data_IF_545726203050
#
_entry.id   IF_545726203050
#
_cell.length_a   1.000
_cell.length_b   1.000
_cell.length_c   1.000
_cell.angle_alpha   90.00
_cell.angle_beta   90.00
_cell.angle_gamma   90.00
#
_symmetry.space_group_name_H-M   'P 1'
#
loop_
_entity.id
_entity.type
_entity.pdbx_description
1 polymer ?
2 non-polymer ?
3 water ?
#
# COMPACT_ATOMS: atom_id res chain seq x y z
N UNK A 1 7.35 5.58 12.16
CA UNK A 1 8.83 5.52 11.93
C UNK A 1 9.41 6.90 12.12
N UNK A 2 8.76 7.89 11.54
CA UNK A 2 9.20 9.26 11.66
C UNK A 2 9.95 9.84 10.47
N UNK A 3 10.42 9.00 9.57
CA UNK A 3 11.17 9.53 8.42
C UNK A 3 10.64 9.11 7.05
N UNK A 4 9.86 8.04 7.00
CA UNK A 4 9.33 7.55 5.73
C UNK A 4 7.99 6.88 5.91
N UNK A 5 7.26 6.70 4.80
CA UNK A 5 6.01 5.95 4.83
C UNK A 5 6.14 4.79 3.86
N UNK A 6 5.39 3.72 4.10
CA UNK A 6 5.47 2.54 3.28
C UNK A 6 4.16 2.29 2.55
N UNK A 7 4.25 1.72 1.35
CA UNK A 7 3.08 1.47 0.53
C UNK A 7 3.08 0.03 0.01
N UNK A 8 1.90 -0.58 -0.02
CA UNK A 8 1.81 -1.94 -0.51
C UNK A 8 0.46 -2.20 -1.18
N UNK A 9 0.45 -3.12 -2.15
CA UNK A 9 -0.80 -3.54 -2.80
C UNK A 9 -1.05 -4.99 -2.36
N UNK A 10 -0.20 -5.47 -1.45
CA UNK A 10 -0.28 -6.82 -0.92
C UNK A 10 -0.13 -7.94 -1.96
N UNK A 11 0.51 -7.60 -3.07
CA UNK A 11 0.74 -8.56 -4.13
C UNK A 11 2.10 -9.23 -3.94
N UNK A 12 2.15 -10.54 -4.15
CA UNK A 12 3.38 -11.33 -4.01
C UNK A 12 3.99 -11.60 -5.38
N UNK A 13 5.27 -11.28 -5.51
CA UNK A 13 5.99 -11.43 -6.77
C UNK A 13 7.50 -11.56 -6.49
N UNK A 14 8.28 -12.02 -7.48
CA UNK A 14 9.73 -12.17 -7.32
C UNK A 14 10.38 -10.78 -7.13
N UNK A 15 11.57 -10.76 -6.55
CA UNK A 15 12.26 -9.50 -6.27
C UNK A 15 12.41 -8.52 -7.45
N UNK A 16 12.75 -9.04 -8.62
CA UNK A 16 12.93 -8.14 -9.75
C UNK A 16 11.64 -7.39 -10.10
N UNK A 17 10.49 -8.02 -9.85
CA UNK A 17 9.21 -7.38 -10.14
C UNK A 17 8.87 -6.37 -9.07
N UNK A 18 9.21 -6.67 -7.81
CA UNK A 18 8.98 -5.74 -6.71
C UNK A 18 9.82 -4.48 -7.01
N UNK A 19 11.06 -4.67 -7.44
CA UNK A 19 11.96 -3.56 -7.74
C UNK A 19 11.41 -2.69 -8.88
N UNK A 20 10.89 -3.35 -9.92
CA UNK A 20 10.31 -2.65 -11.07
C UNK A 20 9.07 -1.88 -10.63
N UNK A 21 8.25 -2.51 -9.77
CA UNK A 21 7.03 -1.87 -9.24
C UNK A 21 7.35 -0.59 -8.46
N UNK A 22 8.27 -0.68 -7.51
CA UNK A 22 8.65 0.48 -6.71
C UNK A 22 9.22 1.59 -7.59
N UNK A 23 9.90 1.21 -8.67
CA UNK A 23 10.46 2.20 -9.61
C UNK A 23 9.32 2.90 -10.36
N UNK A 24 8.27 2.16 -10.67
CA UNK A 24 7.08 2.69 -11.35
C UNK A 24 6.39 3.70 -10.44
N UNK A 25 6.46 3.46 -9.14
CA UNK A 25 5.88 4.35 -8.15
C UNK A 25 6.83 5.46 -7.73
N UNK A 26 8.07 5.38 -8.24
CA UNK A 26 9.13 6.36 -7.92
C UNK A 26 9.56 6.29 -6.46
N UNK A 27 9.57 5.06 -5.94
CA UNK A 27 9.99 4.81 -4.57
C UNK A 27 11.14 3.82 -4.59
N UNK A 28 11.39 3.19 -3.45
CA UNK A 28 12.46 2.22 -3.30
C UNK A 28 11.89 1.00 -2.57
N UNK A 29 12.47 -0.17 -2.80
CA UNK A 29 12.00 -1.36 -2.09
C UNK A 29 12.32 -1.05 -0.61
N UNK A 30 11.33 -1.27 0.26
CA UNK A 30 11.46 -0.97 1.68
C UNK A 30 12.75 -1.44 2.35
N UNK A 31 13.37 -0.53 3.11
CA UNK A 31 14.61 -0.81 3.83
C UNK A 31 14.50 -0.35 5.28
N UNK A 32 14.60 -1.28 6.25
CA UNK A 32 14.52 -0.90 7.66
C UNK A 32 15.88 -0.37 8.10
N UNK A 33 15.96 0.89 8.47
CA UNK A 33 17.21 1.50 8.93
C UNK A 33 17.32 1.40 10.45
N UNK A 34 16.24 1.02 11.11
CA UNK A 34 16.21 0.88 12.56
C UNK A 34 15.05 -0.02 12.97
N UNK A 35 14.97 -0.34 14.27
CA UNK A 35 13.92 -1.20 14.80
C UNK A 35 12.49 -0.71 14.60
N UNK A 36 12.26 0.60 14.67
CA UNK A 36 10.93 1.15 14.48
C UNK A 36 10.47 1.01 13.04
N UNK A 37 11.36 1.29 12.09
CA UNK A 37 11.00 1.15 10.67
C UNK A 37 10.76 -0.32 10.34
N UNK A 38 11.50 -1.20 10.99
CA UNK A 38 11.37 -2.64 10.77
C UNK A 38 9.96 -3.11 11.19
N UNK A 39 9.51 -2.67 12.37
CA UNK A 39 8.20 -3.01 12.87
C UNK A 39 7.13 -2.39 11.96
N UNK A 40 7.39 -1.18 11.46
CA UNK A 40 6.46 -0.49 10.56
C UNK A 40 6.28 -1.28 9.27
N UNK A 41 7.38 -1.82 8.72
CA UNK A 41 7.31 -2.60 7.48
C UNK A 41 6.57 -3.92 7.73
N UNK A 42 6.89 -4.55 8.85
CA UNK A 42 6.26 -5.81 9.25
C UNK A 42 4.75 -5.61 9.34
N UNK A 43 4.35 -4.52 10.00
CA UNK A 43 2.94 -4.19 10.20
C UNK A 43 2.16 -3.91 8.93
N UNK A 44 2.71 -3.09 8.03
CA UNK A 44 2.02 -2.76 6.79
C UNK A 44 1.92 -3.96 5.83
N UNK A 45 2.97 -4.78 5.80
CA UNK A 45 3.00 -5.93 4.91
C UNK A 45 2.11 -7.09 5.36
N UNK A 46 2.04 -7.27 6.68
CA UNK A 46 1.25 -8.34 7.30
C UNK A 46 1.93 -9.70 7.12
N UNK A 47 2.28 -10.04 5.88
CA UNK A 47 2.93 -11.31 5.55
C UNK A 47 4.39 -11.06 5.14
N UNK A 48 5.13 -12.11 4.77
CA UNK A 48 6.54 -11.96 4.40
C UNK A 48 6.72 -10.99 3.22
N UNK A 49 7.71 -10.12 3.33
CA UNK A 49 7.96 -9.12 2.29
C UNK A 49 9.45 -8.98 2.00
N UNK A 50 9.80 -8.66 0.76
CA UNK A 50 11.20 -8.44 0.39
C UNK A 50 11.68 -7.10 0.94
N UNK A 51 12.96 -7.03 1.27
CA UNK A 51 13.58 -5.77 1.74
C UNK A 51 14.56 -5.35 0.64
N UNK A 52 14.93 -4.08 0.59
CA UNK A 52 15.85 -3.62 -0.45
C UNK A 52 17.31 -3.85 -0.08
N UNK A 53 17.67 -5.12 0.09
CA UNK A 53 19.03 -5.51 0.51
C UNK A 53 19.38 -6.83 -0.19
N UNK A 54 20.63 -6.95 -0.68
CA UNK A 54 21.04 -8.21 -1.33
C UNK A 54 22.55 -8.39 -1.14
N UNK A 55 23.03 -9.60 -1.37
CA UNK A 55 24.47 -9.85 -1.32
C UNK A 55 24.86 -10.44 -2.67
N UNK A 56 24.23 -9.96 -3.73
CA UNK A 56 24.51 -10.46 -5.07
C UNK A 56 25.94 -10.21 -5.55
N UNK A 57 26.48 -9.03 -5.23
CA UNK A 57 27.84 -8.72 -5.69
C UNK A 57 28.92 -9.48 -4.94
N UNK A 58 28.90 -9.35 -3.61
CA UNK A 58 29.86 -10.00 -2.73
C UNK A 58 29.13 -10.95 -1.77
N UNK A 59 29.26 -12.25 -2.01
CA UNK A 59 28.57 -13.24 -1.20
C UNK A 59 28.93 -13.13 0.28
N UNK A 60 27.90 -12.99 1.09
CA UNK A 60 28.05 -12.88 2.53
C UNK A 60 28.04 -11.45 3.02
N UNK A 61 28.22 -10.50 2.10
CA UNK A 61 28.22 -9.08 2.44
C UNK A 61 27.00 -8.38 1.87
N UNK A 62 25.97 -8.20 2.69
CA UNK A 62 24.76 -7.53 2.25
C UNK A 62 24.90 -6.02 2.11
N UNK A 63 24.31 -5.53 1.03
CA UNK A 63 24.33 -4.11 0.66
C UNK A 63 22.92 -3.62 0.34
N UNK A 64 22.66 -2.35 0.58
CA UNK A 64 21.37 -1.77 0.26
C UNK A 64 21.29 -1.62 -1.24
N UNK A 65 20.09 -1.78 -1.80
CA UNK A 65 19.91 -1.63 -3.24
C UNK A 65 20.27 -0.20 -3.65
N UNK A 66 20.19 0.73 -2.68
CA UNK A 66 20.50 2.13 -2.89
C UNK A 66 21.97 2.47 -2.59
N UNK A 67 22.74 1.43 -2.27
CA UNK A 67 24.15 1.60 -1.98
C UNK A 67 24.52 1.56 -0.52
N UNK A 68 25.73 1.05 -0.25
CA UNK A 68 26.22 0.99 1.11
C UNK A 68 26.05 -0.33 1.82
N UNK A 69 26.98 -0.60 2.73
CA UNK A 69 26.95 -1.82 3.52
C UNK A 69 25.86 -1.75 4.57
N UNK A 70 25.23 -2.90 4.81
CA UNK A 70 24.15 -3.01 5.78
C UNK A 70 24.65 -2.67 7.18
N UNK A 71 23.87 -1.90 7.92
CA UNK A 71 24.24 -1.54 9.29
C UNK A 71 23.24 -2.24 10.20
N UNK A 72 22.03 -1.68 10.28
CA UNK A 72 20.99 -2.26 11.10
C UNK A 72 20.57 -3.59 10.46
N UNK A 73 20.39 -4.61 11.27
CA UNK A 73 19.94 -5.91 10.78
C UNK A 73 19.14 -6.61 11.87
N UNK A 74 18.28 -7.53 11.47
CA UNK A 74 17.46 -8.26 12.43
C UNK A 74 17.32 -9.71 11.97
N UNK A 75 18.45 -10.34 11.73
CA UNK A 75 18.47 -11.73 11.27
C UNK A 75 17.93 -12.72 12.26
N UNK A 76 17.27 -13.74 11.73
CA UNK A 76 16.75 -14.85 12.51
C UNK A 76 18.00 -15.64 12.90
N UNK A 77 17.92 -16.45 13.95
CA UNK A 77 19.07 -17.24 14.38
C UNK A 77 19.51 -18.13 13.21
N UNK A 78 20.81 -18.23 13.02
CA UNK A 78 21.41 -19.04 11.95
C UNK A 78 21.30 -18.45 10.54
N UNK A 79 20.75 -17.24 10.44
CA UNK A 79 20.60 -16.54 9.16
C UNK A 79 21.55 -15.33 9.23
N UNK A 80 22.08 -14.88 8.08
CA UNK A 80 21.86 -15.41 6.73
C UNK A 80 22.67 -16.70 6.55
N UNK A 81 22.16 -17.61 5.74
CA UNK A 81 22.84 -18.88 5.54
C UNK A 81 23.15 -19.29 4.10
N UNK A 82 22.76 -18.44 3.14
CA UNK A 82 22.98 -18.71 1.72
C UNK A 82 22.66 -20.17 1.41
N UNK A 83 21.49 -20.61 1.85
CA UNK A 83 21.07 -22.00 1.70
C UNK A 83 21.05 -22.59 0.29
N UNK A 84 21.30 -23.89 0.21
CA UNK A 84 21.27 -24.60 -1.05
C UNK A 84 22.21 -24.06 -2.11
N UNK A 85 21.66 -23.72 -3.27
CA UNK A 85 22.47 -23.18 -4.36
C UNK A 85 22.81 -21.70 -4.11
N UNK A 86 22.14 -21.10 -3.13
CA UNK A 86 22.40 -19.72 -2.79
C UNK A 86 21.14 -18.93 -2.54
N UNK A 87 21.24 -17.90 -1.70
CA UNK A 87 20.14 -17.02 -1.34
C UNK A 87 20.76 -15.64 -1.26
N UNK A 88 20.29 -14.72 -2.08
CA UNK A 88 20.89 -13.38 -2.12
C UNK A 88 19.93 -12.25 -1.81
N UNK A 89 18.65 -12.58 -1.65
CA UNK A 89 17.67 -11.56 -1.29
C UNK A 89 17.31 -11.74 0.17
N UNK A 90 16.55 -10.78 0.69
CA UNK A 90 16.17 -10.79 2.10
C UNK A 90 14.68 -10.50 2.26
N UNK A 91 14.05 -11.24 3.15
CA UNK A 91 12.64 -11.03 3.47
C UNK A 91 12.47 -10.84 4.96
N UNK A 92 11.46 -10.07 5.31
CA UNK A 92 11.10 -9.87 6.71
C UNK A 92 9.98 -10.89 6.93
N UNK A 93 10.15 -11.75 7.93
CA UNK A 93 9.18 -12.80 8.23
C UNK A 93 8.57 -12.67 9.63
N UNK A 94 8.28 -13.78 10.30
CA UNK A 94 7.65 -13.69 11.64
C UNK A 94 8.47 -12.86 12.63
N UNK A 95 7.78 -12.08 13.44
CA UNK A 95 8.35 -11.19 14.46
C UNK A 95 9.19 -10.07 13.83
N UNK A 96 9.14 -9.96 12.51
CA UNK A 96 9.95 -8.96 11.84
C UNK A 96 11.39 -9.41 11.68
N UNK A 97 11.68 -10.69 11.99
CA UNK A 97 13.02 -11.23 11.84
C UNK A 97 13.33 -11.36 10.35
N UNK A 98 14.61 -11.44 10.00
CA UNK A 98 15.04 -11.54 8.61
C UNK A 98 15.60 -12.89 8.23
N UNK A 99 15.43 -13.22 6.95
CA UNK A 99 15.96 -14.46 6.41
C UNK A 99 16.45 -14.16 5.00
N UNK A 100 17.63 -14.65 4.63
CA UNK A 100 18.07 -14.47 3.25
C UNK A 100 17.44 -15.62 2.47
N UNK A 101 16.89 -15.29 1.30
CA UNK A 101 16.19 -16.24 0.47
C UNK A 101 16.49 -15.99 -1.01
N UNK A 102 16.01 -16.90 -1.86
CA UNK A 102 16.19 -16.77 -3.30
C UNK A 102 15.45 -15.54 -3.84
N UNK A 103 16.10 -14.81 -4.74
CA UNK A 103 15.44 -13.63 -5.31
C UNK A 103 14.30 -14.03 -6.25
N UNK A 104 14.24 -15.31 -6.59
CA UNK A 104 13.19 -15.83 -7.47
C UNK A 104 11.90 -16.22 -6.74
N UNK A 105 11.95 -16.22 -5.41
CA UNK A 105 10.77 -16.52 -4.59
C UNK A 105 9.82 -15.32 -4.68
N UNK A 106 8.54 -15.56 -4.47
CA UNK A 106 7.50 -14.53 -4.52
C UNK A 106 7.06 -14.08 -3.14
N UNK A 107 7.25 -12.79 -2.84
CA UNK A 107 6.86 -12.21 -1.57
C UNK A 107 6.18 -10.88 -1.77
N UNK A 108 5.57 -10.38 -0.69
CA UNK A 108 4.82 -9.12 -0.71
C UNK A 108 5.68 -7.91 -1.05
N UNK A 109 5.21 -7.13 -2.02
CA UNK A 109 5.89 -5.92 -2.48
C UNK A 109 5.61 -4.74 -1.54
N UNK A 110 6.65 -4.13 -1.00
CA UNK A 110 6.51 -2.97 -0.14
C UNK A 110 7.52 -1.92 -0.59
N UNK A 111 7.02 -0.73 -0.87
CA UNK A 111 7.85 0.38 -1.32
C UNK A 111 7.87 1.49 -0.26
N UNK A 112 8.99 2.21 -0.19
CA UNK A 112 9.15 3.28 0.80
C UNK A 112 9.31 4.63 0.13
N UNK A 113 8.86 5.66 0.83
CA UNK A 113 8.92 7.05 0.38
C UNK A 113 9.25 7.94 1.56
N UNK A 114 9.96 9.06 1.33
CA UNK A 114 10.27 9.93 2.48
C UNK A 114 8.95 10.55 3.00
N UNK A 115 8.77 10.56 4.31
CA UNK A 115 7.54 11.10 4.92
C UNK A 115 7.39 12.61 4.76
N UNK B 2 -1.89 -7.23 -12.40
CA UNK B 2 -1.51 -7.16 -11.00
C UNK B 2 -2.51 -6.39 -10.15
N UNK B 3 -2.26 -6.34 -8.84
CA UNK B 3 -3.12 -5.63 -7.90
C UNK B 3 -2.94 -4.12 -8.08
N UNK B 4 -4.00 -3.43 -8.47
CA UNK B 4 -3.90 -2.00 -8.74
C UNK B 4 -4.20 -1.04 -7.59
N UNK B 5 -4.63 -1.56 -6.44
CA UNK B 5 -4.96 -0.69 -5.30
C UNK B 5 -3.92 -0.78 -4.20
N UNK B 6 -3.43 0.39 -3.81
CA UNK B 6 -2.37 0.51 -2.82
C UNK B 6 -2.79 1.20 -1.53
N UNK B 7 -2.25 0.70 -0.41
CA UNK B 7 -2.51 1.25 0.91
C UNK B 7 -1.18 1.60 1.55
N UNK B 8 -1.22 2.43 2.59
CA UNK B 8 0.00 2.87 3.26
C UNK B 8 -0.13 2.62 4.76
N UNK B 9 0.92 2.96 5.51
CA UNK B 9 0.87 2.79 6.95
C UNK B 9 0.42 4.08 7.63
N UNK B 10 -0.15 4.99 6.85
CA UNK B 10 -0.68 6.24 7.40
C UNK B 10 -1.94 5.89 8.19
N UNK B 11 -2.32 6.77 9.10
CA UNK B 11 -3.55 6.55 9.86
C UNK B 11 -4.69 7.15 9.03
N UNK B 12 -5.93 6.86 9.40
CA UNK B 12 -7.10 7.40 8.71
C UNK B 12 -6.96 8.92 8.62
N UNK B 13 -7.44 9.51 7.53
CA UNK B 13 -7.33 10.96 7.33
C UNK B 13 -8.50 11.49 6.51
N UNK B 14 -8.74 12.82 6.54
CA UNK B 14 -9.84 13.45 5.78
C UNK B 14 -9.59 13.33 4.28
N UNK B 15 -10.65 13.43 3.47
CA UNK B 15 -10.53 13.30 2.02
C UNK B 15 -9.46 14.16 1.34
N UNK B 16 -9.33 15.42 1.80
CA UNK B 16 -8.34 16.33 1.22
C UNK B 16 -6.93 15.75 1.38
N UNK B 17 -6.66 15.17 2.54
CA UNK B 17 -5.35 14.56 2.79
C UNK B 17 -5.14 13.31 1.94
N UNK B 18 -6.21 12.53 1.74
CA UNK B 18 -6.12 11.33 0.90
C UNK B 18 -5.79 11.76 -0.53
N UNK B 19 -6.52 12.77 -1.03
CA UNK B 19 -6.27 13.30 -2.37
C UNK B 19 -4.84 13.82 -2.50
N UNK B 20 -4.35 14.49 -1.45
CA UNK B 20 -3.00 15.03 -1.44
C UNK B 20 -2.01 13.86 -1.50
N UNK B 21 -2.27 12.83 -0.70
CA UNK B 21 -1.42 11.63 -0.67
C UNK B 21 -1.32 10.95 -2.03
N UNK B 22 -2.46 10.59 -2.62
CA UNK B 22 -2.43 9.93 -3.92
C UNK B 22 -1.82 10.79 -5.02
N UNK B 23 -2.03 12.12 -4.96
CA UNK B 23 -1.45 12.99 -5.98
C UNK B 23 0.07 13.09 -5.76
N UNK B 24 0.49 13.10 -4.50
CA UNK B 24 1.92 13.15 -4.19
C UNK B 24 2.54 11.88 -4.75
N UNK B 25 1.79 10.77 -4.70
CA UNK B 25 2.25 9.48 -5.21
C UNK B 25 2.02 9.32 -6.70
N UNK B 26 1.48 10.36 -7.35
CA UNK B 26 1.20 10.34 -8.79
C UNK B 26 0.13 9.31 -9.16
N UNK B 27 -0.85 9.17 -8.26
CA UNK B 27 -1.95 8.24 -8.45
C UNK B 27 -3.29 8.92 -8.28
N UNK B 28 -4.34 8.13 -8.05
CA UNK B 28 -5.70 8.64 -7.90
C UNK B 28 -6.37 7.92 -6.74
N UNK B 29 -7.33 8.57 -6.08
CA UNK B 29 -8.05 7.90 -5.01
C UNK B 29 -8.78 6.74 -5.69
N UNK B 30 -8.72 5.57 -5.07
CA UNK B 30 -9.29 4.35 -5.61
C UNK B 30 -10.75 4.43 -6.09
N UNK B 31 -10.95 3.91 -7.30
CA UNK B 31 -12.27 3.89 -7.92
C UNK B 31 -12.64 2.49 -8.42
N UNK B 32 -13.65 1.87 -7.81
CA UNK B 32 -14.03 0.54 -8.26
C UNK B 32 -14.98 0.70 -9.46
N UNK B 33 -14.64 0.07 -10.58
CA UNK B 33 -15.49 0.16 -11.77
C UNK B 33 -16.27 -1.11 -12.08
N UNK B 34 -16.21 -2.05 -11.13
CA UNK B 34 -16.95 -3.31 -11.22
C UNK B 34 -16.89 -4.01 -9.86
N UNK B 35 -17.74 -5.02 -9.71
CA UNK B 35 -17.83 -5.78 -8.45
C UNK B 35 -16.49 -6.38 -8.03
N UNK B 36 -15.69 -6.81 -9.01
CA UNK B 36 -14.39 -7.41 -8.74
C UNK B 36 -13.44 -6.39 -8.13
N UNK B 37 -13.39 -5.21 -8.73
CA UNK B 37 -12.55 -4.14 -8.24
C UNK B 37 -13.04 -3.66 -6.87
N UNK B 38 -14.35 -3.66 -6.68
CA UNK B 38 -14.93 -3.26 -5.41
C UNK B 38 -14.44 -4.17 -4.28
N UNK B 39 -14.45 -5.48 -4.53
CA UNK B 39 -14.00 -6.46 -3.54
C UNK B 39 -12.49 -6.29 -3.26
N UNK B 40 -11.73 -5.91 -4.28
CA UNK B 40 -10.28 -5.70 -4.14
C UNK B 40 -9.92 -4.51 -3.26
N UNK B 41 -10.71 -3.44 -3.33
CA UNK B 41 -10.44 -2.26 -2.51
C UNK B 41 -10.82 -2.61 -1.07
N UNK B 42 -11.95 -3.29 -0.95
CA UNK B 42 -12.47 -3.74 0.34
C UNK B 42 -11.39 -4.53 1.07
N UNK B 43 -10.75 -5.46 0.36
CA UNK B 43 -9.72 -6.32 0.96
C UNK B 43 -8.35 -5.69 1.27
N UNK B 44 -7.95 -4.68 0.53
CA UNK B 44 -6.66 -4.04 0.77
C UNK B 44 -6.77 -3.00 1.88
N UNK B 45 -7.96 -2.43 2.04
CA UNK B 45 -8.20 -1.42 3.05
C UNK B 45 -8.56 -2.01 4.42
N UNK B 46 -9.44 -3.02 4.43
CA UNK B 46 -9.91 -3.69 5.65
C UNK B 46 -10.95 -2.82 6.37
N UNK B 47 -10.55 -1.60 6.72
CA UNK B 47 -11.44 -0.65 7.39
C UNK B 47 -12.01 0.27 6.31
N UNK B 48 -13.12 0.94 6.58
CA UNK B 48 -13.74 1.85 5.62
C UNK B 48 -12.69 2.77 4.96
N UNK B 49 -12.87 3.00 3.66
CA UNK B 49 -11.94 3.80 2.89
C UNK B 49 -12.69 4.74 1.97
N UNK B 50 -12.10 5.89 1.67
CA UNK B 50 -12.70 6.82 0.72
C UNK B 50 -12.53 6.27 -0.71
N UNK B 51 -13.50 6.58 -1.57
CA UNK B 51 -13.46 6.23 -2.99
C UNK B 51 -13.29 7.54 -3.77
N UNK B 52 -12.77 7.44 -5.00
CA UNK B 52 -12.56 8.64 -5.82
C UNK B 52 -13.83 9.07 -6.53
N UNK B 53 -14.87 9.32 -5.75
CA UNK B 53 -16.20 9.69 -6.24
C UNK B 53 -16.81 10.71 -5.28
N UNK B 54 -17.41 11.78 -5.82
CA UNK B 54 -18.01 12.82 -4.97
C UNK B 54 -19.18 13.48 -5.70
N UNK B 55 -20.01 14.19 -4.97
CA UNK B 55 -21.09 14.93 -5.59
C UNK B 55 -20.89 16.39 -5.19
N UNK B 56 -19.62 16.80 -5.11
CA UNK B 56 -19.24 18.16 -4.75
C UNK B 56 -19.69 19.18 -5.80
N UNK B 57 -19.57 18.82 -7.08
CA UNK B 57 -19.95 19.73 -8.17
C UNK B 57 -21.46 19.95 -8.31
N UNK B 58 -22.26 18.88 -8.23
CA UNK B 58 -23.71 19.01 -8.35
C UNK B 58 -24.32 18.07 -7.31
N UNK B 59 -25.00 18.65 -6.32
CA UNK B 59 -25.59 17.84 -5.26
C UNK B 59 -26.52 16.74 -5.76
N UNK B 60 -26.26 15.52 -5.31
CA UNK B 60 -27.06 14.37 -5.69
C UNK B 60 -26.57 13.64 -6.93
N UNK B 61 -25.61 14.23 -7.63
CA UNK B 61 -25.05 13.63 -8.85
C UNK B 61 -23.59 13.23 -8.61
N UNK B 62 -23.35 11.97 -8.29
CA UNK B 62 -21.99 11.51 -8.04
C UNK B 62 -21.19 11.30 -9.31
N UNK B 63 -19.93 11.74 -9.26
CA UNK B 63 -19.04 11.70 -10.40
C UNK B 63 -17.65 11.25 -9.98
N UNK B 64 -16.92 10.65 -10.93
CA UNK B 64 -15.54 10.24 -10.65
C UNK B 64 -14.69 11.50 -10.53
N UNK B 65 -13.73 11.49 -9.60
CA UNK B 65 -12.86 12.66 -9.41
C UNK B 65 -11.99 12.91 -10.64
N UNK B 66 -11.81 11.86 -11.44
CA UNK B 66 -11.04 11.93 -12.68
C UNK B 66 -11.97 12.26 -13.84
N UNK B 67 -13.26 12.41 -13.54
CA UNK B 67 -14.26 12.75 -14.54
C UNK B 67 -15.20 11.66 -15.00
N UNK B 68 -16.46 12.04 -15.22
CA UNK B 68 -17.46 11.12 -15.73
C UNK B 68 -18.53 10.65 -14.75
N UNK B 69 -19.69 10.30 -15.31
CA UNK B 69 -20.80 9.79 -14.53
C UNK B 69 -20.51 8.32 -14.20
N UNK B 70 -21.06 7.83 -13.10
CA UNK B 70 -20.80 6.44 -12.70
C UNK B 70 -21.32 5.35 -13.65
N UNK B 71 -20.53 4.30 -13.83
CA UNK B 71 -20.94 3.16 -14.66
C UNK B 71 -21.22 1.96 -13.76
N UNK B 72 -20.71 2.04 -12.54
CA UNK B 72 -20.88 0.99 -11.53
C UNK B 72 -21.08 1.67 -10.18
N UNK B 73 -21.99 1.12 -9.38
CA UNK B 73 -22.25 1.62 -8.04
C UNK B 73 -22.68 0.45 -7.16
N UNK B 74 -22.49 0.60 -5.85
CA UNK B 74 -22.86 -0.44 -4.91
C UNK B 74 -23.41 0.22 -3.65
N UNK B 75 -24.31 1.17 -3.85
CA UNK B 75 -24.91 1.90 -2.75
C UNK B 75 -25.70 1.02 -1.80
N UNK B 76 -25.53 1.29 -0.51
CA UNK B 76 -26.30 0.62 0.53
C UNK B 76 -27.73 1.14 0.28
N UNK B 77 -28.75 0.32 0.52
CA UNK B 77 -30.12 0.76 0.30
C UNK B 77 -30.39 2.12 0.96
N UNK B 78 -31.02 3.02 0.20
CA UNK B 78 -31.35 4.37 0.65
C UNK B 78 -30.19 5.39 0.60
N UNK B 79 -29.04 4.92 0.13
CA UNK B 79 -27.87 5.79 -0.04
C UNK B 79 -27.81 6.10 -1.52
N UNK B 80 -27.25 7.27 -1.89
CA UNK B 80 -26.70 8.30 -1.00
C UNK B 80 -27.83 9.19 -0.45
N UNK B 81 -27.75 9.54 0.83
CA UNK B 81 -28.80 10.34 1.45
C UNK B 81 -28.47 11.77 1.89
N UNK B 82 -27.24 12.22 1.60
CA UNK B 82 -26.77 13.56 1.96
C UNK B 82 -27.20 13.95 3.38
N UNK B 83 -26.92 13.07 4.33
CA UNK B 83 -27.29 13.31 5.72
C UNK B 83 -26.79 14.62 6.33
N UNK B 84 -27.67 15.25 7.12
CA UNK B 84 -27.37 16.49 7.81
C UNK B 84 -26.89 17.62 6.94
N UNK B 85 -25.83 18.30 7.37
CA UNK B 85 -25.25 19.40 6.61
C UNK B 85 -25.02 18.93 5.17
N UNK B 86 -24.16 17.93 5.02
CA UNK B 86 -23.86 17.43 3.70
C UNK B 86 -22.85 16.30 3.70
N UNK B 87 -23.08 15.39 2.78
CA UNK B 87 -22.22 14.24 2.59
C UNK B 87 -21.91 14.25 1.11
N UNK B 88 -20.70 14.65 0.77
CA UNK B 88 -20.32 14.72 -0.64
C UNK B 88 -19.23 13.74 -1.05
N UNK B 89 -18.72 12.99 -0.06
CA UNK B 89 -17.70 11.97 -0.30
C UNK B 89 -18.33 10.58 -0.17
N UNK B 90 -17.60 9.54 -0.55
CA UNK B 90 -18.11 8.17 -0.51
C UNK B 90 -17.09 7.22 0.12
N UNK B 91 -17.59 6.34 0.98
CA UNK B 91 -16.74 5.34 1.62
C UNK B 91 -17.31 3.95 1.33
N UNK B 92 -16.40 2.99 1.21
CA UNK B 92 -16.78 1.60 1.02
C UNK B 92 -16.69 1.06 2.46
N UNK B 93 -17.84 0.63 2.96
CA UNK B 93 -18.01 0.13 4.32
C UNK B 93 -18.44 -1.34 4.40
N UNK B 94 -19.37 -1.63 5.31
CA UNK B 94 -19.91 -2.98 5.57
C UNK B 94 -20.24 -3.83 4.33
N UNK B 95 -19.54 -4.96 4.21
CA UNK B 95 -19.76 -5.89 3.10
C UNK B 95 -19.49 -5.28 1.72
N UNK B 96 -18.66 -4.24 1.66
CA UNK B 96 -18.37 -3.60 0.39
C UNK B 96 -19.41 -2.60 -0.09
N UNK B 97 -20.45 -2.37 0.69
CA UNK B 97 -21.49 -1.40 0.28
C UNK B 97 -20.94 0.03 0.39
N UNK B 98 -21.59 0.97 -0.30
CA UNK B 98 -21.14 2.36 -0.29
C UNK B 98 -22.07 3.27 0.48
N UNK B 99 -21.49 4.26 1.14
CA UNK B 99 -22.25 5.25 1.88
C UNK B 99 -21.66 6.63 1.61
N UNK B 100 -22.50 7.62 1.33
CA UNK B 100 -21.97 8.98 1.16
C UNK B 100 -21.75 9.50 2.57
N UNK B 101 -20.63 10.17 2.78
CA UNK B 101 -20.31 10.70 4.10
C UNK B 101 -19.62 12.04 3.95
N UNK B 102 -19.36 12.71 5.07
CA UNK B 102 -18.68 13.98 5.05
C UNK B 102 -17.23 13.82 4.60
N UNK B 103 -16.76 14.71 3.73
CA UNK B 103 -15.39 14.66 3.24
C UNK B 103 -14.40 15.06 4.37
N UNK B 104 -14.93 15.59 5.47
CA UNK B 104 -14.10 16.01 6.59
C UNK B 104 -13.85 14.85 7.56
N UNK B 105 -14.57 13.75 7.34
CA UNK B 105 -14.43 12.54 8.16
C UNK B 105 -13.09 11.87 7.82
N UNK B 106 -12.50 11.17 8.78
CA UNK B 106 -11.22 10.47 8.58
C UNK B 106 -11.41 9.00 8.26
N UNK B 107 -10.92 8.60 7.09
CA UNK B 107 -11.02 7.22 6.62
C UNK B 107 -9.71 6.76 5.97
N UNK B 108 -9.62 5.47 5.69
CA UNK B 108 -8.41 4.90 5.10
C UNK B 108 -8.14 5.35 3.66
N UNK B 109 -6.90 5.74 3.41
CA UNK B 109 -6.47 6.17 2.09
C UNK B 109 -6.10 4.96 1.23
N UNK B 110 -6.67 4.87 0.03
CA UNK B 110 -6.37 3.79 -0.91
C UNK B 110 -6.15 4.50 -2.25
N UNK B 111 -5.01 4.23 -2.87
CA UNK B 111 -4.68 4.85 -4.15
C UNK B 111 -4.62 3.84 -5.28
N UNK B 112 -4.88 4.31 -6.50
CA UNK B 112 -4.85 3.45 -7.67
C UNK B 112 -3.86 4.07 -8.65
N UNK B 113 -3.18 3.23 -9.41
CA UNK B 113 -2.17 3.68 -10.37
C UNK B 113 -2.36 3.07 -11.76
X LIG C 1 24.00 -14.98 -0.63
X LIG D 1 18.26 -18.32 4.51
X LIG E 1 -24.01 15.27 -1.28
X LIG F 1 -24.95 8.70 3.88
#
# INVERSE_FOLDING_TARGET
SGKKFFVTNHERMPFSKVKALCSELRGTVAIPRNAEENKAIQEVAKTSAFLGITDEVTEGQFMYVTGGRLTYSNWKKDEPNDHGSGEDCVTIVDNGLWNDISCQASHTAVCEFPA
SGKKFFVTNHERMPFSKVKALCSELRGTVAIPRNAEENKAIQEVAKTSAFLGITDEVTEGQFMYVTGGRLTYSNWKKDEPNDHGSGEDCVTIVDNGLWNDISCQASHTAVCEFPA
YB YB
YB YB
YB YB
YB YB
#
